data_IF_684136236601
#
_entry.id   IF_684136236601
#
_cell.length_a   1.000
_cell.length_b   1.000
_cell.length_c   1.000
_cell.angle_alpha   90.00
_cell.angle_beta   90.00
_cell.angle_gamma   90.00
#
_symmetry.space_group_name_H-M   'P 1'
#
loop_
_entity.id
_entity.type
_entity.pdbx_description
1 polymer ?
#
# COMPACT_ATOMS: atom_id res chain seq x y z
N UNK A 1 31.97 -14.44 44.14
CA UNK A 1 33.11 -15.22 44.30
C UNK A 1 32.62 -16.99 44.44
N UNK A 2 33.12 -17.01 43.30
CA UNK A 2 33.17 -19.38 42.57
C UNK A 2 31.59 -19.28 42.07
N UNK A 3 31.78 -19.52 41.09
CA UNK A 3 32.16 -20.54 39.89
C UNK A 3 31.67 -21.91 39.99
N UNK A 4 31.46 -22.40 38.98
CA UNK A 4 31.56 -23.81 37.82
C UNK A 4 30.63 -23.47 36.86
N UNK A 5 30.95 -23.29 35.64
CA UNK A 5 32.13 -23.56 34.78
C UNK A 5 31.39 -25.40 33.93
N UNK A 6 30.79 -25.43 32.73
CA UNK A 6 31.07 -26.54 31.86
C UNK A 6 31.51 -26.21 30.61
N UNK A 7 32.70 -26.43 30.46
CA UNK A 7 33.24 -26.23 28.74
C UNK A 7 33.19 -28.12 28.47
N UNK A 8 32.54 -28.27 26.46
CA UNK A 8 33.99 -29.23 26.51
C UNK A 8 33.60 -28.96 25.17
N UNK A 9 34.66 -28.66 24.28
CA UNK A 9 35.66 -28.27 22.88
C UNK A 9 35.42 -29.48 23.02
N UNK A 10 35.10 -29.47 21.32
CA UNK A 10 35.99 -30.64 20.09
C UNK A 10 36.53 -29.63 18.57
N UNK A 11 37.82 -29.31 18.92
CA UNK A 11 38.49 -28.79 17.09
C UNK A 11 39.56 -30.02 17.39
N UNK A 12 39.43 -30.87 16.31
CA UNK A 12 40.43 -31.56 16.22
C UNK A 12 41.43 -31.64 14.44
N UNK A 13 42.55 -30.51 14.35
CA UNK A 13 43.09 -30.67 13.20
C UNK A 13 43.23 -32.14 12.38
N UNK A 14 43.16 -31.81 11.24
CA UNK A 14 44.44 -32.67 10.18
C UNK A 14 44.66 -32.08 8.95
N UNK A 15 46.22 -30.90 8.86
CA UNK A 15 46.72 -31.41 7.44
C UNK A 15 47.20 -32.51 7.08
N UNK A 16 46.96 -32.61 6.30
CA UNK A 16 47.43 -34.04 4.73
C UNK A 16 47.78 -33.81 3.59
N UNK A 17 48.74 -33.24 3.00
CA UNK A 17 48.88 -32.76 2.14
C UNK A 17 49.33 -33.87 0.78
N UNK A 18 49.89 -33.75 -0.30
CA UNK A 18 50.21 -34.61 -1.57
C UNK A 18 48.94 -35.37 -1.92
N UNK A 19 48.25 -35.25 -3.25
CA UNK A 19 49.03 -35.59 -4.52
C UNK A 19 48.29 -35.23 -5.43
N UNK A 20 48.88 -34.48 -6.27
CA UNK A 20 48.56 -34.00 -7.67
C UNK A 20 48.27 -35.33 -9.04
N UNK A 21 47.10 -35.21 -9.24
CA UNK A 21 46.68 -36.41 -10.06
C UNK A 21 46.11 -35.45 -11.35
N UNK A 22 46.57 -35.52 -12.56
CA UNK A 22 45.98 -34.11 -14.00
C UNK A 22 45.80 -36.10 -14.48
N UNK A 23 44.52 -36.13 -14.56
CA UNK A 23 44.17 -36.75 -15.56
C UNK A 23 42.83 -36.93 -16.67
N UNK A 24 42.99 -36.43 -17.68
CA UNK A 24 41.86 -35.29 -18.32
C UNK A 24 40.63 -36.49 -18.44
N UNK A 25 39.65 -36.27 -18.14
CA UNK A 25 38.10 -36.16 -18.96
C UNK A 25 37.55 -34.70 -19.14
N UNK A 26 38.16 -35.01 -20.66
CA UNK A 26 37.36 -34.00 -21.74
C UNK A 26 35.69 -34.68 -21.85
N UNK A 27 35.31 -33.91 -20.75
CA UNK A 27 33.48 -33.96 -20.89
C UNK A 27 33.47 -32.24 -21.34
N UNK A 28 33.17 -32.10 -22.45
CA UNK A 28 32.87 -30.35 -22.93
C UNK A 28 31.70 -30.35 -22.18
N UNK A 29 32.01 -29.09 -20.97
CA UNK A 29 30.78 -28.57 -19.84
C UNK A 29 30.40 -27.26 -21.33
N UNK A 30 29.24 -27.31 -21.40
CA UNK A 30 28.81 -26.08 -22.17
C UNK A 30 29.38 -25.37 -21.96
N UNK A 31 30.06 -23.97 -22.90
CA UNK A 31 30.35 -23.23 -22.76
C UNK A 31 29.22 -22.03 -22.54
N UNK A 32 29.02 -21.60 -21.24
CA UNK A 32 27.89 -20.93 -20.59
C UNK A 32 27.74 -19.81 -21.49
N UNK A 33 26.86 -19.48 -22.12
CA UNK A 33 26.61 -18.73 -23.19
C UNK A 33 25.81 -17.58 -22.58
N UNK A 34 25.80 -16.94 -21.31
CA UNK A 34 25.54 -15.91 -20.63
C UNK A 34 25.96 -14.97 -21.05
N UNK A 35 26.77 -14.48 -21.37
CA UNK A 35 27.71 -13.17 -21.81
C UNK A 35 26.82 -12.14 -22.60
N UNK A 36 26.62 -13.06 -23.56
CA UNK A 36 25.56 -12.35 -25.14
C UNK A 36 24.33 -12.51 -24.63
N UNK A 37 23.72 -13.64 -24.08
CA UNK A 37 22.65 -13.29 -23.13
C UNK A 37 22.07 -12.39 -22.78
N UNK A 38 23.01 -11.70 -21.58
CA UNK A 38 22.77 -10.85 -20.63
C UNK A 38 23.04 -9.02 -21.12
N UNK A 39 23.98 -9.44 -22.54
CA UNK A 39 23.97 -8.14 -23.43
C UNK A 39 22.83 -7.50 -23.75
N UNK A 40 21.84 -8.93 -24.38
CA UNK A 40 20.39 -8.69 -24.85
C UNK A 40 19.12 -8.29 -24.03
N UNK A 41 19.35 -8.96 -22.71
CA UNK A 41 18.50 -8.39 -21.93
C UNK A 41 18.80 -7.35 -21.36
N UNK A 42 20.02 -6.52 -21.30
CA UNK A 42 19.92 -4.78 -20.91
C UNK A 42 19.59 -4.32 -21.60
N UNK A 43 19.87 -4.81 -23.15
CA UNK A 43 19.31 -3.40 -24.31
C UNK A 43 18.00 -3.65 -24.39
N UNK A 44 17.18 -4.83 -24.51
CA UNK A 44 15.63 -4.62 -24.31
C UNK A 44 14.86 -4.24 -23.00
N UNK A 45 15.85 -4.21 -21.77
CA UNK A 45 15.34 -3.82 -20.58
C UNK A 45 15.87 -2.20 -20.49
N UNK A 46 16.59 -1.84 -20.98
CA UNK A 46 16.84 -0.38 -21.45
C UNK A 46 16.09 0.53 -22.39
N UNK A 47 15.48 -0.02 -23.60
CA UNK A 47 14.37 0.28 -24.12
C UNK A 47 13.06 0.01 -23.33
N UNK A 48 12.68 -1.04 -22.50
CA UNK A 48 11.72 -0.57 -21.96
C UNK A 48 11.55 0.33 -20.81
N UNK A 49 12.85 1.06 -20.46
CA UNK A 49 12.67 2.21 -19.64
C UNK A 49 12.97 3.16 -19.85
N UNK A 50 13.37 3.29 -21.06
CA UNK A 50 13.57 4.53 -22.12
C UNK A 50 12.00 4.98 -22.30
N UNK A 51 10.87 3.84 -23.07
CA UNK A 51 10.03 4.18 -23.42
C UNK A 51 8.92 4.23 -21.95
N UNK A 52 9.23 3.76 -21.29
CA UNK A 52 8.36 3.99 -19.90
C UNK A 52 8.42 6.04 -19.51
N UNK A 53 9.33 6.08 -19.51
CA UNK A 53 10.02 7.18 -19.27
C UNK A 53 9.17 8.21 -20.39
N UNK A 54 9.73 8.03 -21.38
CA UNK A 54 8.79 9.30 -22.92
C UNK A 54 7.24 8.77 -22.78
N UNK A 55 6.66 7.73 -22.09
CA UNK A 55 5.32 7.97 -22.54
C UNK A 55 4.56 8.94 -21.21
N UNK A 56 5.52 9.28 -19.87
CA UNK A 56 5.21 9.79 -18.97
C UNK A 56 5.70 11.22 -19.79
N UNK A 57 6.27 11.55 -20.14
CA UNK A 57 6.51 12.93 -20.73
C UNK A 57 5.40 13.35 -21.98
N UNK A 58 5.06 12.16 -22.89
CA UNK A 58 4.68 12.15 -24.04
C UNK A 58 3.22 12.07 -23.02
N UNK A 59 2.26 11.96 -22.17
CA UNK A 59 1.23 11.51 -21.71
C UNK A 59 0.36 10.19 -22.25
N UNK A 60 1.29 9.16 -22.95
CA UNK A 60 1.07 8.19 -23.47
C UNK A 60 0.57 7.11 -22.41
N UNK A 61 -0.91 6.84 -21.64
CA UNK A 61 -1.15 5.97 -20.71
C UNK A 61 -1.01 4.50 -21.32
N UNK A 62 -1.63 4.18 -22.53
CA UNK A 62 -1.06 2.82 -22.93
C UNK A 62 0.41 2.42 -22.69
N UNK A 63 1.24 3.07 -23.63
CA UNK A 63 2.55 2.52 -23.73
C UNK A 63 3.32 2.75 -22.32
N UNK A 64 3.03 3.58 -21.37
CA UNK A 64 3.34 2.90 -20.27
C UNK A 64 3.01 2.11 -19.75
N UNK A 65 1.52 1.22 -19.49
CA UNK A 65 1.53 0.18 -19.05
C UNK A 65 1.42 -0.72 -20.23
N UNK A 66 1.79 -1.12 -21.40
CA UNK A 66 2.58 -1.72 -21.83
C UNK A 66 3.83 -2.50 -21.48
N UNK A 67 5.22 -1.79 -20.84
CA UNK A 67 5.75 -2.29 -20.12
C UNK A 67 5.79 -2.99 -18.88
N UNK A 68 4.60 -2.68 -18.37
CA UNK A 68 3.83 -3.63 -17.02
C UNK A 68 3.45 -4.79 -17.07
N UNK A 69 4.12 -6.03 -16.44
CA UNK A 69 3.79 -7.26 -16.08
C UNK A 69 2.40 -7.57 -16.40
N UNK A 70 1.30 -7.95 -17.11
CA UNK A 70 0.04 -7.91 -17.65
C UNK A 70 -0.79 -8.76 -16.51
N UNK A 71 -0.25 -9.77 -15.99
CA UNK A 71 -0.59 -10.59 -15.01
C UNK A 71 -0.81 -10.28 -13.73
N UNK A 72 0.30 -9.08 -13.52
CA UNK A 72 0.26 -8.38 -11.82
C UNK A 72 -0.92 -7.50 -11.65
N UNK A 73 -2.20 -8.03 -11.79
CA UNK A 73 -3.33 -7.06 -12.20
C UNK A 73 -3.06 -5.93 -11.01
N UNK A 74 -2.84 -6.53 -9.39
CA UNK A 74 -2.94 -5.59 -8.09
C UNK A 74 -1.96 -4.32 -8.68
N UNK A 75 -0.14 -4.78 -9.09
CA UNK A 75 0.18 -3.76 -9.62
C UNK A 75 0.26 -3.40 -10.50
N UNK A 76 -0.16 -3.45 -11.78
CA UNK A 76 -1.06 -2.73 -12.65
C UNK A 76 -1.86 -1.78 -12.18
N UNK A 77 -2.34 -1.78 -11.82
CA UNK A 77 -3.98 -0.48 -11.48
C UNK A 77 -3.15 0.18 -10.32
N UNK A 78 -1.93 -0.20 -9.61
CA UNK A 78 -0.91 0.74 -8.78
C UNK A 78 -0.20 1.66 -9.65
N UNK A 79 0.43 1.10 -10.76
CA UNK A 79 1.15 1.74 -11.78
C UNK A 79 0.63 2.62 -13.02
N UNK A 80 -0.89 2.21 -12.85
CA UNK A 80 -2.15 3.55 -13.37
C UNK A 80 -2.39 4.46 -12.99
N UNK A 81 -2.09 4.14 -11.33
CA UNK A 81 -2.98 5.03 -10.57
C UNK A 81 -1.64 6.47 -10.13
N UNK A 82 -0.03 5.84 -10.01
CA UNK A 82 1.03 6.36 -10.56
C UNK A 82 0.98 7.00 -11.28
N UNK A 83 0.85 6.65 -12.65
CA UNK A 83 0.91 7.38 -13.67
C UNK A 83 -0.07 8.11 -14.08
N UNK A 84 -1.45 8.23 -13.40
CA UNK A 84 -1.74 9.30 -13.69
C UNK A 84 -2.00 10.51 -12.48
N UNK A 85 -0.82 10.48 -11.33
CA UNK A 85 -0.50 11.39 -10.86
C UNK A 85 0.67 12.09 -10.93
N UNK A 86 1.56 11.34 -11.77
CA UNK A 86 2.68 11.53 -12.26
C UNK A 86 2.29 12.75 -13.34
N UNK A 87 1.73 12.32 -14.71
CA UNK A 87 1.35 13.51 -15.57
C UNK A 87 0.68 14.53 -15.22
N UNK A 88 0.00 14.87 -13.89
CA UNK A 88 -0.30 16.30 -13.05
C UNK A 88 0.68 16.93 -12.18
N UNK A 89 1.27 16.10 -11.77
CA UNK A 89 2.68 16.45 -10.60
C UNK A 89 3.73 16.57 -10.73
N UNK A 90 4.15 15.95 -12.07
CA UNK A 90 5.95 16.30 -12.75
C UNK A 90 5.54 17.16 -13.56
N UNK A 91 6.77 18.44 -13.97
CA UNK A 91 7.05 19.26 -14.81
C UNK A 91 6.98 18.91 -15.89
N UNK A 92 6.17 19.18 -17.33
CA UNK A 92 5.56 18.54 -18.35
C UNK A 92 7.68 18.38 -19.03
N UNK A 93 8.04 17.23 -19.05
CA UNK A 93 9.36 17.04 -20.43
C UNK A 93 10.22 16.77 -19.24
N UNK A 94 10.10 16.50 -17.71
CA UNK A 94 11.18 16.66 -17.39
C UNK A 94 11.59 15.04 -16.38
N UNK A 95 10.57 14.66 -16.77
CA UNK A 95 10.61 13.34 -16.30
C UNK A 95 11.56 12.20 -16.87
N UNK A 96 12.86 11.61 -15.87
CA UNK A 96 13.83 10.46 -16.25
C UNK A 96 13.75 9.78 -15.53
N UNK A 97 13.91 8.46 -15.92
CA UNK A 97 14.47 6.99 -15.73
C UNK A 97 15.99 6.31 -16.05
N UNK A 98 16.64 5.74 -15.49
CA UNK A 98 17.72 5.24 -15.82
C UNK A 98 17.92 3.82 -15.96
N UNK A 99 18.51 2.83 -15.86
CA UNK A 99 19.28 1.99 -15.70
C UNK A 99 20.68 1.84 -15.12
N UNK A 100 20.60 1.52 -13.90
CA UNK A 100 21.90 2.42 -12.53
C UNK A 100 22.50 0.62 -13.02
N UNK A 101 21.96 -0.04 -12.76
CA UNK A 101 22.76 -1.82 -12.54
C UNK A 101 21.96 -2.55 -13.00
N UNK A 102 22.02 -3.77 -13.71
CA UNK A 102 21.34 -4.84 -14.15
C UNK A 102 22.37 -6.21 -13.38
N UNK A 103 21.45 -6.96 -12.77
CA UNK A 103 22.05 -8.29 -12.02
C UNK A 103 21.33 -9.27 -12.54
N UNK A 104 21.43 -10.62 -12.69
CA UNK A 104 20.86 -11.82 -12.97
C UNK A 104 19.94 -11.71 -11.58
N UNK A 105 18.55 -12.31 -11.61
CA UNK A 105 18.03 -12.60 -10.08
C UNK A 105 17.36 -14.23 -10.03
N UNK A 106 16.95 -14.38 -11.16
CA UNK A 106 16.33 -16.50 -10.97
C UNK A 106 16.79 -15.90 -13.11
N UNK A 107 16.35 -17.87 -13.09
CA UNK A 107 16.06 -18.02 -14.64
C UNK A 107 14.86 -16.86 -15.39
N UNK A 108 14.57 -16.06 -16.23
CA UNK A 108 13.98 -15.63 -16.89
C UNK A 108 13.66 -14.56 -15.81
N UNK A 109 14.22 -14.15 -15.43
CA UNK A 109 14.30 -12.48 -14.10
C UNK A 109 15.50 -12.10 -13.54
N UNK A 110 15.32 -10.59 -14.05
CA UNK A 110 16.58 -10.34 -13.64
C UNK A 110 16.09 -8.11 -12.75
N UNK A 111 17.20 -8.14 -11.76
CA UNK A 111 16.57 -7.06 -11.10
C UNK A 111 17.53 -6.05 -11.41
N UNK A 112 17.07 -4.77 -11.47
CA UNK A 112 17.23 -3.76 -12.34
C UNK A 112 17.51 -2.48 -10.99
N UNK A 113 18.46 -1.62 -10.67
CA UNK A 113 18.06 -0.42 -9.84
C UNK A 113 17.94 0.38 -11.14
N UNK A 114 17.12 1.32 -10.45
CA UNK A 114 16.66 2.48 -11.53
C UNK A 114 16.78 3.69 -10.72
N UNK A 115 17.35 4.62 -11.44
CA UNK A 115 16.81 5.89 -11.14
C UNK A 115 16.38 6.78 -11.92
N UNK A 116 15.14 7.32 -11.07
CA UNK A 116 14.22 8.25 -11.74
C UNK A 116 14.76 10.11 -11.03
N UNK A 117 13.99 10.40 -11.78
CA UNK A 117 14.26 11.85 -11.61
C UNK A 117 13.20 13.29 -12.55
N UNK A 118 13.04 13.95 -12.19
CA UNK A 118 12.14 14.83 -12.45
C UNK A 118 11.81 16.55 -11.52
N UNK A 119 11.75 17.39 -12.16
CA UNK A 119 11.12 18.69 -10.77
C UNK A 119 9.51 18.61 -10.80
N UNK A 120 9.47 19.42 -10.16
CA UNK A 120 7.74 19.70 -9.50
C UNK A 120 8.09 21.39 -9.31
N UNK A 121 7.31 22.13 -10.16
CA UNK A 121 7.78 23.59 -9.37
C UNK A 121 9.35 23.88 -9.54
N UNK A 122 10.10 23.33 -10.62
CA UNK A 122 11.30 23.66 -10.71
C UNK A 122 12.33 23.50 -9.72
N UNK A 123 12.06 22.12 -8.63
CA UNK A 123 12.38 21.18 -7.96
C UNK A 123 12.64 20.39 -8.24
N UNK A 124 14.00 19.73 -8.45
CA UNK A 124 14.42 18.49 -8.71
C UNK A 124 14.65 17.79 -7.39
N UNK A 125 13.53 16.26 -7.88
CA UNK A 125 13.93 15.28 -7.11
C UNK A 125 14.29 14.04 -7.62
N UNK A 126 15.57 13.31 -7.06
CA UNK A 126 16.03 12.02 -7.98
C UNK A 126 15.55 10.68 -6.60
N UNK A 127 15.21 9.37 -6.68
CA UNK A 127 15.19 8.35 -6.07
C UNK A 127 15.72 7.02 -7.24
N UNK A 128 16.36 6.74 -6.01
CA UNK A 128 16.59 5.34 -6.76
C UNK A 128 16.01 4.11 -6.22
N UNK A 129 15.97 3.30 -7.28
CA UNK A 129 14.59 2.24 -6.53
C UNK A 129 15.01 0.65 -7.22
N UNK A 130 15.27 -0.55 -6.71
CA UNK A 130 15.30 -1.55 -7.19
C UNK A 130 13.99 -1.76 -8.06
N UNK A 131 13.90 -2.27 -9.23
CA UNK A 131 12.88 -3.67 -9.49
C UNK A 131 13.02 -4.68 -10.29
N UNK A 132 12.17 -5.78 -10.30
CA UNK A 132 12.46 -6.75 -11.00
C UNK A 132 11.88 -6.73 -12.73
N UNK A 133 12.97 -6.79 -13.83
CA UNK A 133 11.75 -7.24 -14.74
C UNK A 133 12.14 -8.65 -15.14
N UNK A 134 10.62 -9.05 -15.59
CA UNK A 134 10.41 -10.78 -15.68
C UNK A 134 10.31 -10.61 -17.06
N UNK A 135 10.75 -12.15 -17.79
CA UNK A 135 10.47 -12.53 -19.54
C UNK A 135 8.75 -13.02 -19.27
N UNK A 136 8.29 -12.69 -20.23
CA UNK A 136 6.92 -13.38 -20.23
C UNK A 136 6.63 -14.04 -21.84
N UNK A 137 5.33 -14.01 -22.58
CA UNK A 137 5.27 -14.25 -23.65
C UNK A 137 5.17 -13.03 -24.56
N UNK A 138 5.22 -12.06 -24.29
CA UNK A 138 5.73 -10.70 -24.36
C UNK A 138 6.46 -10.28 -25.01
N UNK A 139 7.39 -10.51 -24.22
CA UNK A 139 8.97 -10.30 -23.30
C UNK A 139 8.70 -9.97 -22.18
N UNK A 140 9.83 -9.30 -21.80
CA UNK A 140 10.50 -8.44 -21.03
C UNK A 140 9.65 -7.77 -20.40
N UNK A 141 9.35 -7.46 -19.15
CA UNK A 141 8.13 -6.67 -18.63
C UNK A 141 8.39 -6.85 -16.98
N UNK A 142 8.19 -5.40 -16.38
CA UNK A 142 8.63 -4.29 -14.87
C UNK A 142 7.51 -5.69 -14.55
N UNK A 143 7.95 -6.14 -13.36
CA UNK A 143 7.40 -7.15 -12.54
C UNK A 143 7.58 -6.26 -10.90
N UNK A 144 7.54 -5.47 -10.33
CA UNK A 144 7.32 -4.50 -9.20
C UNK A 144 8.89 -4.81 -8.53
N UNK A 145 8.51 -4.47 -7.19
CA UNK A 145 10.02 -4.57 -6.73
C UNK A 145 10.20 -5.95 -5.88
N UNK A 146 11.68 -6.13 -5.85
CA UNK A 146 11.98 -7.64 -5.57
C UNK A 146 11.87 -8.07 -4.34
N UNK A 147 10.70 -8.08 -3.64
CA UNK A 147 9.78 -8.22 -2.70
C UNK A 147 10.34 -9.85 -1.74
N UNK A 148 10.66 -9.76 -0.54
CA UNK A 148 10.25 -11.10 0.01
C UNK A 148 8.66 -11.20 0.82
N UNK A 149 8.60 -12.41 0.37
CA UNK A 149 7.04 -12.88 0.59
C UNK A 149 6.68 -14.05 2.03
N UNK A 150 5.89 -13.47 2.83
CA UNK A 150 5.19 -14.70 3.84
C UNK A 150 3.40 -14.52 2.94
N UNK A 151 2.92 -15.69 3.24
CA UNK A 151 1.60 -16.41 3.08
C UNK A 151 0.77 -17.32 3.98
N UNK A 152 -0.26 -16.49 4.16
CA UNK A 152 -1.33 -17.10 4.79
C UNK A 152 -2.68 -17.68 4.44
N UNK A 153 -2.82 -18.16 3.85
CA UNK A 153 -4.32 -18.58 3.09
C UNK A 153 -4.13 -17.82 1.80
N UNK A 154 -5.52 -16.52 1.94
CA UNK A 154 -5.50 -15.24 0.91
C UNK A 154 -4.50 -14.39 1.22
N UNK A 155 -4.22 -14.63 1.99
CA UNK A 155 -2.97 -13.01 2.87
C UNK A 155 -1.95 -13.45 2.06
N UNK A 156 -1.75 -12.20 1.26
CA UNK A 156 -0.28 -12.13 0.83
C UNK A 156 0.40 -11.14 1.21
N UNK A 157 1.82 -11.16 2.34
CA UNK A 157 2.23 -9.77 2.69
C UNK A 157 4.15 -10.00 1.66
N UNK A 158 4.16 -9.02 1.32
CA UNK A 158 5.18 -8.34 0.17
C UNK A 158 6.13 -7.17 1.56
N UNK A 159 7.71 -7.88 1.60
CA UNK A 159 8.84 -6.67 1.97
C UNK A 159 9.31 -6.53 1.54
N UNK A 160 10.04 -4.97 1.56
CA UNK A 160 11.47 -4.81 0.64
C UNK A 160 12.53 -5.03 1.15
N UNK A 161 12.83 -5.46 2.00
CA UNK A 161 13.98 -5.59 2.89
C UNK A 161 13.98 -6.75 4.22
N UNK A 162 15.19 -7.57 4.06
CA UNK A 162 14.95 -8.84 5.29
C UNK A 162 14.47 -7.98 7.06
N UNK A 163 15.02 -7.08 7.19
CA UNK A 163 15.09 -6.63 8.45
C UNK A 163 13.60 -6.15 8.49
N UNK A 164 12.16 -6.03 7.64
CA UNK A 164 11.37 -6.05 8.04
C UNK A 164 10.53 -8.07 8.58
N UNK A 165 11.55 -8.91 8.35
CA UNK A 165 10.95 -9.72 8.71
C UNK A 165 9.79 -9.90 9.74
N UNK A 166 10.40 -9.88 10.87
CA UNK A 166 9.51 -9.32 11.94
C UNK A 166 7.98 -8.72 11.87
N UNK A 167 8.26 -7.76 11.37
CA UNK A 167 7.21 -6.81 10.86
C UNK A 167 6.08 -7.36 9.62
N UNK A 168 6.70 -8.18 8.83
CA UNK A 168 6.15 -9.06 7.94
C UNK A 168 4.85 -9.82 8.47
N UNK A 169 5.28 -10.58 9.49
CA UNK A 169 4.69 -11.25 10.54
C UNK A 169 4.03 -11.05 11.61
N UNK A 170 3.88 -9.64 12.17
CA UNK A 170 2.92 -8.93 12.77
C UNK A 170 2.11 -8.48 11.65
N UNK A 171 2.72 -7.97 10.21
CA UNK A 171 1.60 -7.55 9.27
C UNK A 171 0.59 -8.70 9.00
N UNK A 172 0.93 -9.86 8.80
CA UNK A 172 0.34 -11.14 8.49
C UNK A 172 -1.01 -11.13 9.77
N UNK A 173 -0.07 -11.41 10.73
CA UNK A 173 -1.26 -11.98 12.09
C UNK A 173 -2.20 -10.68 11.91
N UNK A 174 -2.22 -9.00 12.07
CA UNK A 174 -2.99 -8.36 12.09
C UNK A 174 -3.76 -8.02 10.71
N UNK A 175 -3.65 -8.69 9.99
CA UNK A 175 -4.19 -8.43 8.33
C UNK A 175 -5.81 -9.80 8.66
N UNK A 176 -5.06 -10.80 9.07
CA UNK A 176 -5.73 -12.26 9.28
C UNK A 176 -6.71 -12.08 10.61
N UNK A 177 -6.54 -11.36 11.49
CA UNK A 177 -7.63 -10.43 12.79
C UNK A 177 -8.17 -10.03 11.71
N UNK A 178 -7.88 -8.93 11.29
CA UNK A 178 -8.39 -8.01 10.00
C UNK A 178 -9.80 -8.44 9.48
N UNK A 179 -9.97 -9.72 9.09
CA UNK A 179 -10.28 -10.16 7.46
C UNK A 179 -11.43 -10.89 8.60
N UNK A 180 -10.70 -11.76 9.77
CA UNK A 180 -11.76 -12.24 10.38
C UNK A 180 -12.83 -11.78 10.99
N UNK A 181 -12.26 -10.50 11.55
CA UNK A 181 -13.52 -9.68 12.60
C UNK A 181 -14.37 -9.43 11.30
N UNK A 182 -13.92 -8.40 10.36
CA UNK A 182 -14.35 -7.48 9.40
C UNK A 182 -15.01 -8.54 8.77
N UNK A 183 -15.08 -9.44 8.78
CA UNK A 183 -15.83 -10.76 8.07
C UNK A 183 -16.91 -11.40 8.87
N UNK A 184 -16.78 -11.34 10.06
CA UNK A 184 -17.62 -11.46 10.86
C UNK A 184 -19.26 -10.50 11.26
N UNK A 185 -18.71 -9.19 11.26
CA UNK A 185 -19.42 -7.60 10.98
C UNK A 185 -20.03 -8.04 9.96
N UNK A 186 -18.86 -7.63 8.60
CA UNK A 186 -20.09 -7.78 7.26
C UNK A 186 -20.47 -8.23 6.93
N UNK A 187 -19.82 -9.84 7.13
CA UNK A 187 -19.80 -10.55 5.75
C UNK A 187 -19.03 -10.27 4.39
N UNK A 188 -17.87 -9.53 4.99
CA UNK A 188 -16.47 -9.19 4.42
C UNK A 188 -15.84 -10.38 3.59
N UNK A 189 -15.05 -10.77 2.54
CA UNK A 189 -14.09 -11.28 1.88
C UNK A 189 -13.36 -10.31 1.07
N UNK A 190 -11.78 -10.61 0.93
CA UNK A 190 -11.23 -9.94 -0.10
C UNK A 190 -11.59 -10.76 -1.38
N UNK A 191 -12.09 -10.06 -2.23
CA UNK A 191 -12.56 -10.42 -3.56
C UNK A 191 -11.81 -11.51 -3.92
N UNK A 192 -10.17 -10.89 -4.48
CA UNK A 192 -9.47 -12.10 -5.05
C UNK A 192 -8.25 -12.49 -4.06
N UNK A 193 -7.35 -11.71 -3.57
CA UNK A 193 -6.51 -12.07 -2.31
C UNK A 193 -6.00 -10.24 -1.66
N UNK A 194 -5.79 -10.61 -0.41
CA UNK A 194 -5.28 -9.12 0.51
C UNK A 194 -3.98 -9.60 0.09
N UNK A 195 -3.66 -8.01 -1.02
CA UNK A 195 -1.67 -7.96 -0.48
C UNK A 195 -1.24 -6.98 0.48
N UNK A 196 -0.78 -7.00 1.38
CA UNK A 196 0.46 -6.17 2.25
C UNK A 196 1.71 -5.95 1.74
N UNK A 197 1.89 -4.82 1.24
CA UNK A 197 3.30 -4.41 0.55
C UNK A 197 4.37 -3.54 2.21
N UNK A 198 5.19 -3.94 2.46
CA UNK A 198 6.01 -2.97 3.75
C UNK A 198 7.08 -2.43 2.53
N UNK A 199 7.22 -1.19 2.99
CA UNK A 199 8.40 -0.77 2.41
C UNK A 199 9.45 -0.43 3.85
N UNK A 200 10.60 -0.30 3.34
CA UNK A 200 11.77 -0.19 4.19
C UNK A 200 12.20 1.29 3.83
N UNK A 201 11.89 1.83 2.89
CA UNK A 201 12.46 3.59 2.83
C UNK A 201 11.39 3.83 3.07
N UNK A 202 10.73 5.17 3.17
CA UNK A 202 9.60 5.78 3.28
C UNK A 202 9.44 6.30 1.16
N UNK A 203 10.65 7.18 0.91
CA UNK A 203 10.79 7.05 -0.51
C UNK A 203 10.51 6.22 -1.79
N UNK A 204 10.79 5.25 -1.13
CA UNK A 204 10.27 3.97 -1.96
C UNK A 204 8.93 3.76 -2.19
N UNK A 205 8.85 3.98 -1.28
CA UNK A 205 7.06 4.00 -0.54
C UNK A 205 6.40 5.05 -1.54
N UNK A 206 6.23 5.78 -0.97
CA UNK A 206 6.29 7.16 -1.47
C UNK A 206 6.20 7.03 -3.25
N UNK A 207 7.77 6.62 -3.91
CA UNK A 207 7.34 6.53 -5.32
C UNK A 207 6.45 5.44 -5.50
N UNK A 208 6.87 4.25 -4.77
CA UNK A 208 5.69 2.93 -5.82
C UNK A 208 4.14 3.77 -5.37
N UNK A 209 3.29 4.48 -4.44
CA UNK A 209 2.33 4.94 -4.71
C UNK A 209 2.17 6.39 -5.15
N UNK A 210 1.98 7.56 -5.20
CA UNK A 210 2.52 8.34 -6.31
C UNK A 210 3.46 9.98 -5.71
N UNK A 211 3.60 10.62 -6.32
CA UNK A 211 4.60 11.08 -6.49
C UNK A 211 4.33 12.57 -5.48
N UNK A 212 3.24 12.84 -5.63
CA UNK A 212 2.02 13.87 -4.56
C UNK A 212 2.12 13.40 -3.12
N UNK A 213 2.27 12.11 -2.89
CA UNK A 213 1.56 12.10 -1.45
C UNK A 213 2.33 12.55 -0.40
N UNK A 214 1.86 13.24 0.62
CA UNK A 214 2.59 14.02 1.28
C UNK A 214 3.64 13.17 2.21
N UNK A 215 4.28 14.02 2.99
CA UNK A 215 5.24 13.11 3.86
C UNK A 215 4.92 11.89 5.19
N UNK A 216 3.36 12.65 5.18
CA UNK A 216 3.07 12.38 6.99
C UNK A 216 2.21 11.13 6.36
N UNK A 217 2.24 10.44 5.50
CA UNK A 217 0.98 9.03 4.74
C UNK A 217 2.10 8.34 5.06
N UNK A 218 1.45 7.73 5.78
CA UNK A 218 2.49 6.13 6.27
C UNK A 218 1.90 4.92 6.28
N UNK A 219 0.72 5.13 5.34
CA UNK A 219 -0.06 4.15 5.10
C UNK A 219 -1.04 4.24 3.75
N UNK A 220 -1.34 2.75 2.64
CA UNK A 220 -1.94 3.91 1.49
C UNK A 220 -3.25 2.57 1.29
N UNK A 221 -4.24 2.40 0.72
CA UNK A 221 -4.88 1.58 0.42
C UNK A 221 -5.99 2.63 -1.14
N UNK A 222 -6.36 1.95 -2.12
CA UNK A 222 -7.31 2.40 -3.06
C UNK A 222 -7.79 0.86 -3.27
N UNK A 223 -9.17 0.94 -4.18
CA UNK A 223 -9.92 -0.64 -4.78
C UNK A 223 -8.66 -0.70 -5.99
N UNK A 224 -8.27 -2.09 -5.60
CA UNK A 224 -7.55 -2.81 -6.44
C UNK A 224 -6.11 -2.52 -6.36
N UNK A 225 -5.47 -2.34 -5.52
CA UNK A 225 -4.35 -2.00 -5.05
C UNK A 225 -3.59 -2.81 -4.05
N UNK A 226 -2.80 -2.99 -3.08
CA UNK A 226 -2.24 -3.17 -2.41
C UNK A 226 -2.39 -2.43 -1.16
N UNK A 227 -2.45 -3.15 0.14
CA UNK A 227 -2.54 -2.24 1.29
C UNK A 227 -0.60 -2.24 1.11
N UNK A 228 -0.61 -0.87 1.40
CA UNK A 228 0.90 -0.70 1.34
C UNK A 228 1.51 0.55 2.71
N UNK A 229 2.31 -0.33 3.31
CA UNK A 229 2.73 0.51 4.69
C UNK A 229 4.29 0.48 4.81
N UNK A 230 4.57 1.79 5.58
CA UNK A 230 6.02 2.42 5.90
C UNK A 230 6.16 1.06 7.06
N UNK A 231 7.32 0.02 7.15
CA UNK A 231 7.63 -0.65 7.72
C UNK A 231 8.65 -0.59 8.44
N UNK A 232 9.56 0.59 8.58
CA UNK A 232 10.30 1.33 9.95
C UNK A 232 9.70 2.65 10.19
N UNK A 233 8.50 2.85 9.96
CA UNK A 233 7.75 3.91 10.80
C UNK A 233 7.94 3.41 12.04
N UNK A 234 8.08 4.87 13.02
CA UNK A 234 8.86 4.86 14.35
C UNK A 234 7.63 4.19 15.44
N UNK A 235 6.87 3.12 15.55
CA UNK A 235 6.42 2.84 15.89
C UNK A 235 7.10 1.57 16.35
N UNK A 236 7.95 1.71 17.60
CA UNK A 236 9.08 0.06 18.14
C UNK A 236 7.81 -0.46 18.83
N UNK A 237 6.22 0.20 19.36
CA UNK A 237 5.64 -0.60 19.21
C UNK A 237 4.80 -1.38 17.81
N UNK A 238 4.80 -2.69 18.58
CA UNK A 238 4.32 -3.95 17.50
C UNK A 238 2.48 -3.52 17.62
N UNK A 239 1.81 -2.85 18.47
CA UNK A 239 0.74 -3.03 18.57
C UNK A 239 -0.01 -1.55 17.98
N UNK A 240 0.80 -0.49 18.00
CA UNK A 240 0.83 0.71 16.82
C UNK A 240 0.86 0.55 15.18
N UNK A 241 1.95 -0.48 15.13
CA UNK A 241 1.83 -1.16 13.90
C UNK A 241 0.75 -2.03 12.91
N UNK A 242 0.57 -2.66 14.19
CA UNK A 242 -0.97 -3.70 14.12
C UNK A 242 -1.78 -3.22 13.78
N UNK A 243 -2.51 -1.47 14.40
CA UNK A 243 -3.43 -0.90 14.26
C UNK A 243 -3.37 -0.28 12.77
N UNK A 244 -2.23 0.14 12.64
CA UNK A 244 -2.00 0.61 11.01
C UNK A 244 -1.80 -0.68 9.90
N UNK A 245 -2.07 -1.85 10.21
CA UNK A 245 -2.62 -2.54 9.34
C UNK A 245 -3.88 -2.97 8.96
N UNK A 246 -4.03 -2.74 10.25
CA UNK A 246 -6.20 -2.98 10.51
C UNK A 246 -6.83 -1.70 9.93
N UNK A 247 -5.93 -0.91 9.95
CA UNK A 247 -6.47 0.58 9.37
C UNK A 247 -6.79 0.45 7.63
N UNK A 248 -5.73 -0.23 7.01
CA UNK A 248 -5.34 -0.37 5.55
C UNK A 248 -6.26 -1.23 5.10
N UNK A 249 -6.71 -2.39 5.91
CA UNK A 249 -7.41 -3.58 5.40
C UNK A 249 -8.34 -3.10 5.77
N UNK A 250 -9.17 -2.12 6.41
CA UNK A 250 -10.13 -1.48 6.69
C UNK A 250 -10.85 -0.57 5.42
N UNK A 251 -9.67 0.28 4.68
CA UNK A 251 -10.04 0.73 3.12
C UNK A 251 -10.70 -0.42 2.51
N UNK A 252 -9.33 -1.55 2.27
CA UNK A 252 -10.02 -2.74 1.53
C UNK A 252 -11.34 -3.27 1.67
N UNK A 253 -12.04 -3.35 2.97
CA UNK A 253 -13.05 -3.52 2.80
C UNK A 253 -14.35 -2.30 2.28
N UNK A 254 -14.24 -1.65 3.16
CA UNK A 254 -15.19 -0.24 2.91
C UNK A 254 -15.02 0.10 1.23
N UNK A 255 -13.87 0.03 0.38
CA UNK A 255 -13.79 -0.11 -1.13
C UNK A 255 -14.28 -1.01 -1.86
N UNK A 256 -14.39 -2.62 -1.61
CA UNK A 256 -14.77 -3.81 -2.38
C UNK A 256 -16.57 -3.53 -1.71
N UNK A 257 -17.06 -3.24 -0.35
CA UNK A 257 -18.13 -3.45 0.14
C UNK A 257 -19.11 -2.01 -0.69
N UNK A 258 -18.69 -1.08 -0.93
CA UNK A 258 -19.17 0.55 -1.56
C UNK A 258 -18.89 0.67 -2.82
N UNK A 259 -18.34 -0.46 -3.59
CA UNK A 259 -17.64 -0.11 -4.68
C UNK A 259 -17.03 0.63 -4.96
N UNK A 260 -16.31 1.36 -4.58
CA UNK A 260 -15.27 2.80 -4.24
C UNK A 260 -16.41 4.16 -4.19
N UNK A 261 -17.10 4.05 -3.43
CA UNK A 261 -18.37 4.95 -3.66
C UNK A 261 -18.49 5.92 -2.24
N UNK A 262 -18.12 5.35 -1.57
CA UNK A 262 -18.14 5.97 0.03
C UNK A 262 -17.20 7.32 -0.11
N UNK A 263 -17.63 8.18 0.75
CA UNK A 263 -17.01 9.09 1.02
C UNK A 263 -15.72 9.24 1.44
N UNK A 264 -14.79 10.59 1.78
CA UNK A 264 -13.32 10.19 2.48
C UNK A 264 -13.66 9.88 3.47
N UNK A 265 -14.70 10.75 4.36
CA UNK A 265 -14.91 10.37 6.05
C UNK A 265 -15.17 9.24 6.54
N UNK A 266 -16.30 8.69 5.42
CA UNK A 266 -16.75 7.77 6.10
C UNK A 266 -15.51 6.26 5.66
N UNK A 267 -14.96 6.32 4.95
CA UNK A 267 -13.62 5.58 4.48
C UNK A 267 -12.67 5.69 5.95
N UNK A 268 -11.83 6.80 6.10
CA UNK A 268 -11.13 6.96 7.34
C UNK A 268 -12.36 7.37 8.72
N UNK A 269 -13.21 6.92 8.82
CA UNK A 269 -13.99 6.84 9.83
C UNK A 269 -14.09 5.93 10.23
N UNK A 270 -14.10 4.47 9.35
CA UNK A 270 -14.16 3.18 9.39
C UNK A 270 -13.04 2.91 9.56
N UNK A 271 -11.64 2.96 8.91
CA UNK A 271 -10.48 2.91 9.33
C UNK A 271 -9.95 3.06 10.77
N UNK A 272 -10.19 4.49 11.18
CA UNK A 272 -9.84 4.57 12.43
C UNK A 272 -10.81 4.11 13.22
N UNK A 273 -12.23 3.64 13.72
CA UNK A 273 -13.07 2.91 14.54
C UNK A 273 -12.41 1.34 14.75
N UNK A 274 -11.72 1.10 13.75
CA UNK A 274 -11.47 -0.67 13.49
C UNK A 274 -10.06 -0.80 14.44
N UNK A 275 -9.24 0.22 14.15
CA UNK A 275 -8.19 0.24 14.14
C UNK A 275 -7.91 0.32 16.10
N UNK A 276 -8.78 1.31 16.19
CA UNK A 276 -9.08 1.49 17.68
C UNK A 276 -9.79 0.15 18.55
N UNK A 277 -10.44 -0.60 18.11
CA UNK A 277 -11.81 -1.24 18.41
C UNK A 277 -10.63 -2.73 18.14
N UNK A 278 -10.32 -3.06 17.49
CA UNK A 278 -9.25 -4.53 17.06
C UNK A 278 -8.26 -4.55 18.09
N UNK A 279 -7.73 -3.43 17.74
CA UNK A 279 -6.20 -3.14 18.66
C UNK A 279 -6.79 -2.57 20.04
N UNK A 280 -6.46 -2.96 21.40
CA UNK A 280 -7.24 -2.03 22.63
C UNK A 280 -5.85 -1.58 23.01
N UNK A 281 -6.19 -0.29 23.55
CA UNK A 281 -5.07 0.72 24.14
C UNK A 281 -4.53 1.74 22.99
N UNK A 282 -5.04 1.59 21.60
CA UNK A 282 -4.39 2.41 20.31
C UNK A 282 -5.18 4.02 20.75
N UNK A 283 -6.98 3.90 21.20
CA UNK A 283 -6.90 5.84 21.75
C UNK A 283 -7.45 5.34 23.19
N UNK A 284 -7.14 6.46 23.88
CA UNK A 284 -7.48 6.73 25.09
C UNK A 284 -9.23 7.17 25.56
N UNK A 285 -9.62 6.83 26.99
CA UNK A 285 -10.97 7.08 26.75
C UNK A 285 -10.59 8.73 26.90
N UNK A 286 -9.72 9.20 27.16
CA UNK A 286 -10.07 10.57 27.06
C UNK A 286 -10.01 11.76 25.89
N UNK A 287 -9.48 10.98 24.73
CA UNK A 287 -9.74 10.90 23.47
C UNK A 287 -10.93 10.92 22.91
N UNK A 288 -11.57 10.06 23.72
CA UNK A 288 -12.92 9.56 23.10
C UNK A 288 -14.13 10.34 23.40
N UNK A 289 -13.95 10.66 24.88
CA UNK A 289 -15.09 11.52 25.70
C UNK A 289 -14.96 13.34 25.55
N UNK A 290 -13.50 14.06 25.73
CA UNK A 290 -13.29 15.26 25.28
C UNK A 290 -13.32 15.63 24.04
N UNK A 291 -13.63 14.66 23.41
CA UNK A 291 -13.97 15.31 21.66
C UNK A 291 -14.71 16.85 21.51
N UNK A 292 -13.66 17.76 20.97
CA UNK A 292 -14.95 18.68 19.75
C UNK A 292 -14.81 18.54 18.55
N UNK A 293 -15.53 18.89 17.92
CA UNK A 293 -15.22 18.84 16.22
C UNK A 293 -14.92 20.14 15.93
N UNK A 294 -14.27 20.15 14.83
CA UNK A 294 -13.45 20.90 14.50
C UNK A 294 -14.32 21.85 13.39
N UNK A 295 -14.91 21.10 12.62
CA UNK A 295 -16.19 21.09 11.61
C UNK A 295 -17.29 21.01 11.38
N UNK A 296 -18.34 21.57 10.25
CA UNK A 296 -19.23 20.78 10.09
C UNK A 296 -18.79 19.65 9.33
N UNK A 297 -19.55 19.19 9.07
CA UNK A 297 -19.72 18.00 8.29
C UNK A 297 -19.52 18.44 6.78
N UNK A 298 -20.64 19.40 6.53
CA UNK A 298 -20.99 19.90 4.81
C UNK A 298 -19.29 20.48 4.56
N UNK A 299 -18.81 21.01 5.70
CA UNK A 299 -16.98 21.58 5.39
C UNK A 299 -16.42 20.48 5.35
N UNK A 300 -16.05 19.59 6.30
CA UNK A 300 -14.77 18.24 6.17
C UNK A 300 -15.63 17.40 5.07
N UNK A 301 -16.72 17.50 4.54
CA UNK A 301 -16.39 16.92 2.85
C UNK A 301 -15.97 17.41 1.56
N UNK A 302 -15.54 18.60 1.89
CA UNK A 302 -14.71 19.36 1.08
C UNK A 302 -13.23 19.42 0.88
N UNK A 303 -12.91 19.03 1.73
CA UNK A 303 -11.48 18.86 2.27
C UNK A 303 -10.54 18.03 1.43
N UNK A 304 -9.77 17.94 0.45
CA UNK A 304 -8.90 16.77 -0.15
C UNK A 304 -7.80 16.99 1.05
N UNK A 305 -7.83 15.24 1.54
CA UNK A 305 -7.04 15.04 2.87
C UNK A 305 -5.07 14.77 2.63
N UNK A 306 -5.26 14.55 1.48
CA UNK A 306 -3.99 14.87 0.83
C UNK A 306 -2.87 15.99 1.01
N UNK A 307 -4.05 16.78 1.12
CA UNK A 307 -3.77 18.50 1.09
C UNK A 307 -3.38 19.63 2.30
N UNK A 308 -3.93 18.90 3.29
CA UNK A 308 -3.65 19.00 4.64
C UNK A 308 -2.55 18.98 5.20
N UNK A 309 -2.37 19.68 6.19
CA UNK A 309 -1.09 20.12 6.84
C UNK A 309 -1.31 18.43 8.06
N UNK A 310 -0.36 18.22 8.53
CA UNK A 310 -0.47 17.14 9.34
C UNK A 310 -1.52 17.27 10.59
N UNK A 311 -1.17 18.74 11.38
CA UNK A 311 -2.32 19.28 12.19
C UNK A 311 -3.42 18.64 12.25
N UNK A 312 -4.12 19.10 10.59
CA UNK A 312 -5.50 18.99 10.45
C UNK A 312 -5.75 17.90 9.92
N UNK A 313 -4.86 17.16 9.51
CA UNK A 313 -5.08 15.97 8.45
C UNK A 313 -5.42 14.78 9.51
N UNK A 314 -4.69 14.85 11.14
CA UNK A 314 -4.86 14.06 12.59
C UNK A 314 -6.74 14.71 12.99
N UNK A 315 -6.72 15.98 13.08
CA UNK A 315 -8.46 16.37 13.61
C UNK A 315 -9.02 16.16 12.96
N UNK A 316 -9.04 15.79 11.54
CA UNK A 316 -9.45 14.95 10.27
C UNK A 316 -9.83 13.61 10.76
N UNK A 317 -9.07 12.91 10.89
CA UNK A 317 -9.23 11.64 11.48
C UNK A 317 -9.82 10.94 12.56
N UNK A 318 -9.67 12.52 13.26
CA UNK A 318 -10.10 12.01 14.93
C UNK A 318 -11.70 12.48 14.89
N UNK A 319 -12.12 13.63 14.33
CA UNK A 319 -13.83 13.55 13.76
C UNK A 319 -14.16 12.63 12.80
N UNK A 320 -13.46 12.53 12.00
CA UNK A 320 -14.31 10.87 11.42
C UNK A 320 -14.43 10.15 12.32
N UNK A 321 -13.85 9.40 12.89
CA UNK A 321 -13.35 8.54 14.22
C UNK A 321 -15.07 8.41 14.66
N UNK A 322 -15.38 9.95 15.29
CA UNK A 322 -16.09 10.29 16.06
C UNK A 322 -17.93 10.26 15.44
N UNK A 323 -17.95 10.13 14.42
CA UNK A 323 -18.67 10.64 13.32
C UNK A 323 -19.20 9.31 13.25
N UNK A 324 -18.28 8.27 12.43
CA UNK A 324 -18.21 6.98 12.45
C UNK A 324 -19.15 5.89 13.50
N UNK A 325 -18.35 6.45 14.40
CA UNK A 325 -18.41 5.69 16.26
C UNK A 325 -19.78 5.96 16.77
N UNK A 326 -20.12 7.44 16.17
CA UNK A 326 -21.92 7.35 16.53
C UNK A 326 -22.31 7.27 15.74
N UNK A 327 -22.42 6.98 14.36
CA UNK A 327 -23.08 5.71 13.82
C UNK A 327 -23.55 4.25 14.11
N UNK A 328 -22.37 4.26 14.54
CA UNK A 328 -22.05 2.30 14.88
C UNK A 328 -22.53 2.10 15.96
N UNK A 329 -22.52 2.86 17.00
CA UNK A 329 -23.39 2.55 18.45
C UNK A 329 -24.62 3.12 18.04
N UNK A 330 -25.10 3.89 17.62
CA UNK A 330 -26.53 4.43 17.51
C UNK A 330 -27.46 3.29 16.88
N UNK A 331 -26.96 3.09 15.69
CA UNK A 331 -27.72 2.52 14.86
C UNK A 331 -27.34 0.87 13.92
N UNK A 332 -25.99 0.53 14.69
CA UNK A 332 -25.42 -0.86 14.40
C UNK A 332 -24.41 -1.13 13.27
N UNK A 333 -23.97 -2.22 13.17
CA UNK A 333 -23.26 -2.42 12.06
C UNK A 333 -24.09 -3.38 11.24
N UNK A 334 -25.12 -3.46 11.06
CA UNK A 334 -26.18 -3.70 9.89
C UNK A 334 -26.60 -2.79 9.42
N UNK A 335 -27.26 -1.17 9.99
CA UNK A 335 -27.53 -0.57 8.73
C UNK A 335 -25.77 -0.38 8.17
N UNK A 336 -24.99 0.04 8.93
CA UNK A 336 -23.65 0.30 8.40
C UNK A 336 -23.42 -0.63 6.99
N UNK A 337 -23.51 -1.51 7.09
CA UNK A 337 -23.54 -2.80 5.98
C UNK A 337 -24.72 -2.33 4.76
N UNK A 338 -25.54 -2.30 4.95
CA UNK A 338 -26.64 -1.41 4.13
C UNK A 338 -26.47 -0.72 3.56
N UNK A 339 -25.58 0.34 4.11
CA UNK A 339 -25.16 1.63 3.51
C UNK A 339 -24.27 1.13 2.22
N UNK A 340 -22.91 0.62 2.64
CA UNK A 340 -22.27 0.02 1.77
C UNK A 340 -23.02 -0.78 0.89
N UNK A 341 -23.85 -0.91 1.06
CA UNK A 341 -24.66 -2.00 0.00
C UNK A 341 -25.47 -1.35 -1.32
N UNK A 342 -25.65 -0.26 -0.49
CA UNK A 342 -26.74 1.01 -1.46
C UNK A 342 -25.31 1.55 -2.11
N UNK A 343 -24.57 2.01 -1.59
CA UNK A 343 -23.25 2.87 -2.41
C UNK A 343 -22.70 2.07 -3.50
N UNK A 344 -22.77 0.71 -2.98
CA UNK A 344 -22.33 -0.12 -4.61
C UNK A 344 -23.11 -0.44 -5.79
N UNK A 345 -24.40 -0.04 -5.34
CA UNK A 345 -25.20 -0.13 -6.57
C UNK A 345 -24.93 0.83 -7.69
N UNK A 346 -24.05 2.04 -6.99
CA UNK A 346 -23.59 3.03 -8.39
C UNK A 346 -22.59 2.57 -8.93
N UNK A 347 -22.35 2.72 -10.78
CA UNK A 347 -20.88 2.19 -11.01
C UNK A 347 -19.88 3.23 -10.41
N UNK A 348 -18.53 1.75 -10.50
CA UNK A 348 -17.40 1.95 -10.11
C UNK A 348 -16.57 3.34 -10.60
N UNK A 349 -16.14 4.38 -10.21
CA UNK A 349 -15.23 5.59 -10.91
C UNK A 349 -13.85 4.83 -10.88
N UNK A 350 -13.01 4.63 -12.24
CA UNK A 350 -11.84 4.19 -11.70
C UNK A 350 -10.66 5.52 -12.34
N UNK A 351 -10.72 6.10 -10.89
CA UNK A 351 -9.96 7.43 -10.88
C UNK A 351 -9.71 7.45 -9.65
N UNK A 352 -8.75 8.30 -9.04
CA UNK A 352 -8.20 8.80 -7.40
C UNK A 352 -9.44 9.13 -6.83
N UNK A 353 -8.87 8.76 -5.71
CA UNK A 353 -10.10 9.05 -4.78
C UNK A 353 -10.49 10.75 -4.35
N UNK A 354 -9.07 11.23 -4.81
CA UNK A 354 -9.36 13.19 -4.41
C UNK A 354 -10.05 13.74 -5.78
N UNK A 355 -10.01 12.59 -6.77
CA UNK A 355 -10.94 13.50 -8.17
C UNK A 355 -12.38 13.48 -8.31
N UNK A 356 -12.89 12.14 -7.05
CA UNK A 356 -14.00 11.75 -7.44
C UNK A 356 -14.96 12.56 -6.04
N UNK A 357 -14.00 13.52 -5.28
CA UNK A 357 -15.05 13.62 -3.92
C UNK A 357 -16.19 14.23 -3.97
N UNK A 358 -16.29 15.20 -5.34
CA UNK A 358 -18.16 15.64 -5.08
C UNK A 358 -18.85 14.44 -5.07
N UNK A 359 -18.37 13.89 -6.52
CA UNK A 359 -19.86 12.38 -6.25
C UNK A 359 -19.55 11.82 -5.73
N UNK A 360 -18.77 10.98 -4.50
CA UNK A 360 -18.56 10.25 -3.68
C UNK A 360 -19.62 10.87 -2.40
N UNK A 361 -19.56 11.83 -2.54
CA UNK A 361 -19.77 12.97 -1.24
C UNK A 361 -21.31 12.19 -1.64
N UNK A 362 -21.89 12.96 -2.82
CA UNK A 362 -23.12 13.13 -3.17
C UNK A 362 -24.08 11.74 -2.99
N UNK A 363 -23.07 10.42 -2.94
CA UNK A 363 -23.53 9.55 -3.38
C UNK A 363 -23.58 9.00 -2.10
N UNK A 364 -22.41 8.97 -1.08
CA UNK A 364 -22.88 8.70 0.29
C UNK A 364 -24.39 9.59 0.82
N UNK A 365 -24.37 10.92 0.48
CA UNK A 365 -25.84 11.81 1.37
C UNK A 365 -26.88 10.99 0.80
N UNK A 366 -26.97 10.37 -0.33
CA UNK A 366 -28.04 9.71 -0.69
C UNK A 366 -28.01 8.41 -0.47
N UNK A 367 -27.39 7.66 0.22
CA UNK A 367 -27.18 6.61 0.83
C UNK A 367 -27.40 6.36 1.84
N UNK A 368 -27.25 7.64 2.90
CA UNK A 368 -27.26 8.01 4.11
C UNK A 368 -29.16 8.11 4.32
N UNK A 369 -29.44 9.11 3.28
CA UNK A 369 -30.83 9.59 3.44
C UNK A 369 -31.99 8.56 3.26
N UNK A 370 -31.76 7.37 2.39
CA UNK A 370 -32.14 6.41 2.06
C UNK A 370 -31.97 4.80 3.17
N UNK A 371 -31.28 4.96 3.95
CA UNK A 371 -30.48 3.78 4.54
C UNK A 371 -30.82 4.38 6.44
N UNK A 372 -30.78 5.86 6.34
CA UNK A 372 -31.11 6.17 8.21
C UNK A 372 -32.41 6.50 7.87
N UNK A 373 -32.98 7.14 6.56
CA UNK A 373 -34.20 8.15 7.06
C UNK A 373 -33.70 9.32 7.50
N UNK A 374 -32.41 9.86 7.42
CA UNK A 374 -32.38 10.70 7.48
C UNK A 374 -30.74 11.57 6.80
N UNK A 375 -31.10 12.88 6.21
CA UNK A 375 -30.33 13.88 5.79
C UNK A 375 -28.63 13.57 6.92
N UNK A 376 -27.90 14.24 6.26
CA UNK A 376 -26.56 14.32 7.08
C UNK A 376 -26.27 15.17 7.90
N UNK A 377 -27.15 16.22 7.52
CA UNK A 377 -27.55 17.64 8.80
C UNK A 377 -28.23 16.89 9.90
N UNK A 378 -29.26 16.29 9.57
CA UNK A 378 -29.70 15.62 10.64
C UNK A 378 -28.93 15.02 11.67
N UNK A 379 -28.36 13.69 10.65
CA UNK A 379 -27.08 12.85 11.39
C UNK A 379 -26.27 13.78 12.21
N UNK A 380 -25.37 14.27 11.75
CA UNK A 380 -24.79 15.60 12.36
C UNK A 380 -25.05 16.26 13.85
N UNK A 381 -26.70 17.08 13.57
CA UNK A 381 -27.11 17.89 14.82
C UNK A 381 -27.14 16.35 15.71
N UNK A 382 -27.75 15.26 15.78
CA UNK A 382 -28.05 14.12 16.58
C UNK A 382 -26.55 13.76 16.87
N UNK A 383 -25.51 13.95 16.36
CA UNK A 383 -24.37 13.40 16.59
C UNK A 383 -24.24 14.48 17.78
N UNK A 384 -23.75 16.05 17.65
CA UNK A 384 -23.74 17.00 18.72
C UNK A 384 -24.37 17.32 19.54
N UNK A 385 -25.37 17.06 19.39
CA UNK A 385 -26.53 16.60 20.79
C UNK A 385 -26.00 15.49 21.57
N UNK A 386 -25.44 14.43 21.27
CA UNK A 386 -25.06 13.22 22.01
C UNK A 386 -23.70 13.61 22.78
N UNK A 387 -22.82 14.31 22.14
CA UNK A 387 -21.61 14.73 22.66
C UNK A 387 -21.47 15.74 23.61
N UNK A 388 -23.19 16.64 23.98
CA UNK A 388 -23.19 17.32 25.27
C UNK A 388 -23.71 16.28 26.30
N UNK A 389 -24.13 15.34 26.30
CA UNK A 389 -24.55 14.48 26.84
C UNK A 389 -23.69 13.42 27.44
N UNK A 390 -22.60 12.99 27.11
CA UNK A 390 -21.43 12.36 27.12
C UNK A 390 -20.12 13.53 28.31
#
# INVERSE_FOLDING_TARGET
>A
MFRTTWHLNYRLWMMGAIATVVLGFMFGLPKIAYADDVSLVEKEVNRLVAQKALAVNKRNRQVFLEVIHPKMRTYLQEQKRWYDDAIRWVDPGTYQLKVVSLIPDKVHRVRVLLEQKYSHHGKVSSVKFPVIFQETEKGWKEADLPFYNLRRGSILVQYSDPDLSEKAHISLEAADRGVRVLGRLFGWRPHDRLEVKLYHRPEIFRQSVKLSLPSWAGGWHELGQAVKLIGTATASDSKLFSSSIVHEVTHQMVSELSGDNAAYWLQEGAAEYFQSHLIPGIRSEKEVHHFKPYWRMSQLEKFNLERLPSKEAAAYYAQCYQFYRFLIEEEGFAKMKRLFSVLKLHPAVDQDSAQKLPLINKRTREALEKVYQSSLSDLEQRWLESLKKA
#
